data_IF_179348499101
#
_entry.id   IF_179348499101
#
_cell.length_a   1.000
_cell.length_b   1.000
_cell.length_c   1.000
_cell.angle_alpha   90.00
_cell.angle_beta   90.00
_cell.angle_gamma   90.00
#
_symmetry.space_group_name_H-M   'P 1'
#
loop_
_entity.id
_entity.type
_entity.pdbx_description
1 polymer ?
#
# COMPACT_ATOMS: atom_id res chain seq x y z
N UNK A 1 16.97 15.83 -9.32
CA UNK A 1 15.58 15.07 -8.36
C UNK A 1 16.44 13.62 -7.69
N UNK A 2 15.56 13.38 -6.80
CA UNK A 2 16.08 12.20 -5.92
C UNK A 2 15.67 10.75 -6.19
N UNK A 3 16.46 9.60 -6.39
CA UNK A 3 15.78 8.57 -6.49
C UNK A 3 14.78 8.18 -5.11
N UNK A 4 13.57 7.71 -5.41
CA UNK A 4 13.04 7.45 -3.94
C UNK A 4 12.81 6.13 -4.07
N UNK A 5 12.25 5.24 -4.79
CA UNK A 5 12.67 3.74 -4.63
C UNK A 5 13.58 2.80 -5.68
N UNK A 6 14.25 1.97 -5.26
CA UNK A 6 15.22 1.20 -6.17
C UNK A 6 14.90 -0.05 -6.10
N UNK A 7 15.00 -0.84 -7.12
CA UNK A 7 15.04 -2.31 -6.79
C UNK A 7 16.33 -3.24 -7.62
N UNK A 8 16.77 -3.73 -7.20
CA UNK A 8 17.96 -3.91 -7.33
C UNK A 8 17.85 -5.73 -7.53
N UNK A 9 17.59 -6.46 -8.62
CA UNK A 9 17.71 -7.98 -9.31
C UNK A 9 16.85 -8.70 -7.94
N UNK A 10 15.60 -8.11 -8.04
CA UNK A 10 14.76 -9.23 -7.10
C UNK A 10 14.21 -10.11 -7.89
N UNK A 11 14.44 -11.21 -7.11
CA UNK A 11 13.44 -12.24 -7.40
C UNK A 11 12.23 -12.86 -6.31
N UNK A 12 11.64 -13.69 -6.82
CA UNK A 12 9.79 -14.59 -5.78
C UNK A 12 10.12 -15.76 -6.15
N UNK A 13 9.97 -16.38 -5.86
CA UNK A 13 9.74 -17.92 -5.89
C UNK A 13 8.58 -18.09 -4.54
N UNK A 14 7.49 -19.15 -5.24
CA UNK A 14 6.32 -19.98 -4.72
C UNK A 14 6.91 -20.96 -4.55
N UNK A 15 6.74 -21.84 -3.39
CA UNK A 15 5.97 -23.53 -3.77
C UNK A 15 7.42 -24.07 -2.88
N UNK A 16 7.22 -25.50 -2.81
CA UNK A 16 8.65 -26.11 -2.29
C UNK A 16 9.31 -27.60 -3.27
N UNK A 17 10.18 -28.08 -2.84
CA UNK A 17 10.77 -28.94 -3.61
C UNK A 17 10.08 -30.02 -4.47
N UNK A 18 9.87 -29.78 -5.77
CA UNK A 18 9.49 -30.38 -6.68
C UNK A 18 8.46 -29.53 -7.43
N UNK A 19 8.07 -28.00 -6.88
CA UNK A 19 7.14 -27.33 -7.36
C UNK A 19 6.82 -25.90 -6.85
N UNK A 20 8.16 -25.15 -8.19
CA UNK A 20 8.57 -24.14 -7.44
C UNK A 20 8.12 -23.01 -8.89
N UNK A 21 7.21 -22.12 -8.73
CA UNK A 21 6.88 -20.79 -9.19
C UNK A 21 7.68 -20.16 -8.98
N UNK A 22 8.28 -19.26 -10.24
CA UNK A 22 8.88 -18.30 -10.66
C UNK A 22 8.04 -16.82 -10.49
N UNK A 23 7.79 -16.12 -9.72
CA UNK A 23 6.48 -14.91 -9.57
C UNK A 23 7.78 -13.54 -10.31
N UNK A 24 8.53 -13.79 -9.58
CA UNK A 24 9.30 -12.39 -9.93
C UNK A 24 11.21 -12.78 -10.59
N UNK A 25 11.30 -12.68 -11.68
CA UNK A 25 12.79 -13.10 -12.31
C UNK A 25 13.46 -11.80 -12.65
N UNK A 26 14.37 -11.79 -11.89
CA UNK A 26 15.54 -10.83 -11.81
C UNK A 26 15.35 -9.60 -12.71
N UNK A 27 14.26 -8.50 -11.37
CA UNK A 27 13.36 -7.20 -12.11
C UNK A 27 14.27 -6.37 -11.64
N UNK A 28 14.65 -5.57 -11.97
CA UNK A 28 15.13 -4.19 -11.39
C UNK A 28 14.84 -2.47 -12.45
N UNK A 29 14.39 -1.72 -11.57
CA UNK A 29 14.58 -0.39 -11.99
C UNK A 29 14.41 0.61 -11.05
N UNK A 30 14.05 1.98 -11.17
CA UNK A 30 14.31 2.69 -10.18
C UNK A 30 12.66 4.13 -10.80
N UNK A 31 12.72 4.83 -9.62
CA UNK A 31 11.72 5.58 -9.10
C UNK A 31 12.24 6.68 -8.56
N UNK A 32 12.06 7.58 -9.36
CA UNK A 32 12.28 9.24 -8.82
C UNK A 32 11.27 9.72 -8.22
N UNK A 33 11.45 10.72 -7.39
CA UNK A 33 10.64 11.69 -6.31
C UNK A 33 9.60 12.13 -7.53
N UNK A 34 8.50 12.21 -7.09
CA UNK A 34 7.16 12.77 -7.79
C UNK A 34 6.71 12.17 -9.29
N UNK A 35 7.49 10.69 -9.31
CA UNK A 35 7.70 10.22 -10.33
C UNK A 35 5.65 9.23 -10.24
N UNK A 36 5.25 8.96 -11.55
CA UNK A 36 4.32 8.02 -11.71
C UNK A 36 4.19 7.14 -12.77
N UNK A 37 4.50 5.64 -12.06
CA UNK A 37 4.74 4.70 -12.72
C UNK A 37 3.74 3.48 -13.00
N UNK A 38 3.43 3.21 -13.95
CA UNK A 38 2.41 2.37 -14.50
C UNK A 38 3.55 0.67 -14.56
N UNK A 39 2.75 -0.25 -13.85
CA UNK A 39 3.38 -1.73 -14.32
C UNK A 39 2.44 -2.33 -15.17
N UNK A 40 2.80 -2.81 -16.24
CA UNK A 40 1.70 -3.41 -17.08
C UNK A 40 1.77 -4.98 -17.29
N UNK A 41 1.27 -5.80 -17.81
CA UNK A 41 1.51 -7.29 -18.26
C UNK A 41 0.17 -8.37 -18.17
N UNK A 42 -0.18 -9.26 -18.73
CA UNK A 42 -0.76 -10.12 -18.88
C UNK A 42 -1.60 -10.62 -17.05
N UNK A 43 -2.23 -11.12 -16.99
CA UNK A 43 -3.25 -11.76 -15.73
C UNK A 43 -1.91 -13.03 -15.33
N UNK A 44 -1.30 -12.89 -14.13
CA UNK A 44 -0.30 -13.89 -13.78
C UNK A 44 0.96 -13.49 -14.35
N UNK A 45 1.48 -12.11 -14.62
CA UNK A 45 2.95 -11.84 -14.74
C UNK A 45 3.33 -11.57 -13.59
N UNK A 46 2.99 -11.85 -12.43
CA UNK A 46 3.52 -11.36 -11.09
C UNK A 46 3.37 -9.97 -10.96
N UNK A 47 2.27 -9.26 -11.57
CA UNK A 47 2.38 -7.25 -10.95
C UNK A 47 1.98 -7.39 -9.78
N UNK A 48 0.93 -8.01 -8.98
CA UNK A 48 0.45 -8.35 -7.74
C UNK A 48 2.01 -8.59 -7.00
N UNK A 49 2.28 -9.60 -6.97
CA UNK A 49 3.71 -9.73 -6.39
C UNK A 49 4.14 -9.22 -6.52
N UNK A 50 5.08 -7.77 -7.47
CA UNK A 50 5.89 -7.28 -7.30
C UNK A 50 5.39 -6.16 -6.39
N UNK A 51 4.31 -5.85 -6.40
CA UNK A 51 3.79 -4.96 -5.48
C UNK A 51 3.48 -4.79 -3.90
N UNK A 52 3.44 -6.24 -3.77
CA UNK A 52 3.57 -6.74 -2.57
C UNK A 52 4.61 -7.19 -1.65
N UNK A 53 5.74 -7.23 -2.70
CA UNK A 53 7.18 -7.08 -2.23
C UNK A 53 7.49 -5.51 -1.69
N UNK A 54 7.53 -4.74 -2.95
CA UNK A 54 7.91 -3.45 -2.82
C UNK A 54 7.32 -2.83 -1.61
N UNK A 55 5.61 -3.03 -0.83
CA UNK A 55 4.74 -2.98 0.27
C UNK A 55 5.70 -3.87 1.44
N UNK A 56 6.73 -4.37 1.12
CA UNK A 56 7.14 -5.16 2.35
C UNK A 56 5.72 -6.45 2.67
N UNK A 57 4.29 -6.79 2.18
CA UNK A 57 3.35 -7.42 2.56
C UNK A 57 3.95 -8.97 2.27
N UNK A 58 4.41 -9.06 1.12
CA UNK A 58 5.68 -10.59 1.09
C UNK A 58 7.32 -10.16 1.16
N UNK A 59 7.54 -11.09 1.26
CA UNK A 59 9.29 -10.66 1.28
C UNK A 59 9.77 -11.28 0.03
N UNK A 60 11.10 -10.80 -0.79
CA UNK A 60 11.52 -11.20 -2.12
C UNK A 60 12.59 -12.21 -1.76
N UNK A 61 12.89 -13.24 -2.36
CA UNK A 61 13.53 -14.58 -2.34
C UNK A 61 15.10 -13.95 -2.67
N UNK A 62 15.24 -13.25 -3.27
CA UNK A 62 16.65 -12.78 -3.05
C UNK A 62 16.41 -11.67 -3.94
N UNK A 63 17.52 -10.49 -4.30
CA UNK A 63 17.73 -9.28 -4.56
C UNK A 63 17.48 -8.03 -3.19
N UNK A 64 17.42 -6.81 -3.83
CA UNK A 64 17.21 -6.01 -2.63
C UNK A 64 16.18 -4.54 -3.29
N UNK A 65 15.32 -4.22 -2.14
CA UNK A 65 14.84 -3.27 -2.55
C UNK A 65 14.46 -2.29 -1.14
N UNK A 66 15.15 -0.76 -1.72
CA UNK A 66 15.75 0.40 -1.19
C UNK A 66 14.67 1.65 -1.61
N UNK A 67 14.10 1.98 -0.20
CA UNK A 67 13.21 3.32 -0.35
C UNK A 67 13.87 4.55 0.76
N UNK A 68 14.06 5.29 0.18
CA UNK A 68 14.65 6.73 0.22
C UNK A 68 16.39 5.69 0.85
N UNK A 69 16.49 5.17 -0.23
CA UNK A 69 18.10 4.79 0.27
C UNK A 69 18.08 3.41 1.01
N UNK A 70 17.24 3.38 2.24
CA UNK A 70 16.69 2.60 3.13
C UNK A 70 17.01 1.15 2.97
N UNK A 71 17.41 0.01 2.72
CA UNK A 71 17.42 -1.51 2.32
C UNK A 71 15.87 -2.17 3.22
N UNK A 72 15.16 -2.17 2.02
CA UNK A 72 14.03 -2.82 3.36
C UNK A 72 13.40 -4.40 3.44
N UNK A 73 14.90 -4.80 2.98
CA UNK A 73 14.90 -6.29 2.95
C UNK A 73 15.70 -6.95 4.12
N UNK A 74 16.32 -5.97 4.59
CA UNK A 74 17.04 -5.79 6.06
C UNK A 74 16.38 -5.30 7.36
N UNK A 75 15.03 -4.66 7.06
CA UNK A 75 14.55 -4.34 8.17
C UNK A 75 14.00 -5.38 9.08
N UNK A 76 14.25 -5.64 10.33
CA UNK A 76 13.79 -6.42 11.60
C UNK A 76 12.17 -6.52 11.01
N UNK A 77 12.06 -7.99 11.42
CA UNK A 77 10.51 -8.31 11.15
C UNK A 77 9.54 -7.90 12.06
N UNK A 78 10.13 -7.40 13.23
CA UNK A 78 8.91 -6.54 14.48
C UNK A 78 9.09 -5.01 14.14
N UNK A 79 9.90 -4.62 13.63
CA UNK A 79 10.09 -2.69 12.70
C UNK A 79 9.09 -3.11 11.32
N UNK A 80 9.08 -3.30 10.48
CA UNK A 80 8.92 -3.35 9.38
C UNK A 80 7.26 -2.67 9.39
N UNK A 81 6.23 -3.51 10.39
CA UNK A 81 4.87 -3.15 10.04
C UNK A 81 4.61 -1.57 11.15
N UNK A 82 6.11 -0.92 11.64
CA UNK A 82 6.02 0.47 11.97
C UNK A 82 6.18 1.06 10.51
N UNK A 83 7.64 0.56 9.98
CA UNK A 83 8.36 1.04 8.62
C UNK A 83 7.04 1.28 7.94
N UNK A 84 6.17 0.49 7.11
CA UNK A 84 4.67 0.60 6.79
C UNK A 84 4.37 1.51 6.64
N UNK A 85 3.72 1.85 7.69
CA UNK A 85 2.76 2.78 8.39
C UNK A 85 3.29 4.16 8.23
N UNK A 86 4.32 4.21 8.07
CA UNK A 86 5.37 5.82 8.53
C UNK A 86 6.02 6.33 7.01
N UNK A 87 5.86 4.87 6.18
CA UNK A 87 6.59 5.83 5.08
C UNK A 87 5.80 5.01 3.59
N UNK A 88 4.39 4.37 3.69
CA UNK A 88 3.94 3.55 2.71
C UNK A 88 2.61 3.68 2.71
N UNK A 89 1.49 3.94 1.37
CA UNK A 89 0.45 4.43 1.19
C UNK A 89 0.10 2.95 0.39
N UNK A 90 -1.01 2.12 0.55
CA UNK A 90 -1.36 0.43 0.33
C UNK A 90 -2.56 0.67 -0.14
N UNK A 91 -3.14 0.51 -1.45
CA UNK A 91 -4.54 0.36 -2.03
C UNK A 91 -4.34 -0.91 -2.50
N UNK A 92 -5.46 -1.70 -1.98
CA UNK A 92 -5.54 -3.02 -2.30
C UNK A 92 -6.61 -3.26 -3.69
N UNK A 93 -6.23 -4.09 -4.27
CA UNK A 93 -7.52 -4.23 -5.39
C UNK A 93 -8.74 -4.36 -4.89
N UNK A 94 -9.16 -5.52 -4.26
CA UNK A 94 -10.25 -5.45 -3.29
C UNK A 94 -11.08 -4.02 -1.90
N UNK A 95 -9.87 -3.15 -2.01
CA UNK A 95 -9.95 -2.29 -1.42
C UNK A 95 -9.74 -2.53 0.02
N UNK A 96 -10.13 -3.76 0.46
CA UNK A 96 -10.06 -3.95 1.90
C UNK A 96 -10.37 -3.01 3.06
N UNK A 97 -11.71 -2.69 2.86
CA UNK A 97 -12.65 -1.65 3.77
C UNK A 97 -12.97 -2.71 4.85
N UNK A 98 -13.35 -2.28 6.34
CA UNK A 98 -13.79 -3.46 6.72
C UNK A 98 -15.20 -2.73 6.88
N UNK A 99 -16.36 -3.61 6.75
CA UNK A 99 -17.79 -3.49 6.81
C UNK A 99 -18.18 -3.00 7.80
N UNK A 100 -17.71 -3.35 9.01
CA UNK A 100 -18.21 -2.70 10.64
C UNK A 100 -17.87 -1.26 11.14
N UNK A 101 -17.21 -1.17 9.93
CA UNK A 101 -17.04 0.65 10.28
C UNK A 101 -17.13 1.48 9.38
N UNK A 102 -17.79 2.43 9.60
CA UNK A 102 -17.96 3.80 8.74
C UNK A 102 -17.15 3.84 7.91
N UNK A 103 -17.13 4.64 6.83
CA UNK A 103 -16.46 5.15 5.75
C UNK A 103 -15.00 6.08 6.61
N UNK A 104 -16.19 7.14 7.58
CA UNK A 104 -15.36 7.67 8.40
C UNK A 104 -14.13 6.91 9.20
N UNK A 105 -14.75 5.96 9.25
CA UNK A 105 -13.76 5.11 10.85
C UNK A 105 -12.94 4.49 9.87
N UNK A 106 -13.01 4.33 8.56
CA UNK A 106 -11.71 3.18 7.42
C UNK A 106 -11.20 4.13 7.35
N UNK A 107 -11.05 5.49 7.32
CA UNK A 107 -10.26 6.41 6.94
C UNK A 107 -9.23 6.94 8.38
N UNK A 108 -10.44 7.29 9.08
CA UNK A 108 -9.61 7.56 10.57
C UNK A 108 -8.48 6.64 10.74
N UNK A 109 -8.70 4.82 10.66
CA UNK A 109 -7.91 3.86 11.14
C UNK A 109 -6.34 4.36 11.08
N UNK A 110 -5.95 4.39 9.74
CA UNK A 110 -4.90 5.03 9.75
C UNK A 110 -3.94 6.07 10.98
N UNK A 111 -4.80 7.05 11.44
CA UNK A 111 -4.54 7.95 12.15
C UNK A 111 -4.38 7.60 13.60
N UNK A 112 -5.12 6.54 13.82
CA UNK A 112 -5.59 5.98 15.07
C UNK A 112 -4.62 5.36 15.54
N UNK A 113 -3.92 3.86 14.61
CA UNK A 113 -3.21 3.18 14.48
C UNK A 113 -2.05 3.98 15.03
N UNK A 114 -1.57 5.15 14.14
CA UNK A 114 -0.58 6.16 14.42
C UNK A 114 -0.46 6.75 15.52
N UNK A 115 -1.68 6.76 15.97
CA UNK A 115 -1.50 7.78 17.51
C UNK A 115 -1.84 9.22 17.32
N UNK A 116 -2.43 9.53 16.54
CA UNK A 116 -2.84 10.81 16.22
C UNK A 116 -3.35 11.40 16.80
N UNK A 117 -3.34 12.92 17.55
CA UNK A 117 -4.56 13.39 18.71
C UNK A 117 -5.54 13.52 18.10
N UNK A 118 -6.56 13.09 18.94
CA UNK A 118 -7.97 12.75 18.55
C UNK A 118 -8.47 13.47 18.31
N UNK A 119 -8.13 14.85 18.40
CA UNK A 119 -9.04 16.23 18.35
C UNK A 119 -8.39 17.21 16.52
N UNK A 120 -7.96 16.36 16.05
CA UNK A 120 -6.85 15.84 14.85
C UNK A 120 -8.22 15.47 13.74
N UNK A 121 -8.14 14.12 14.13
CA UNK A 121 -8.78 13.04 13.70
C UNK A 121 -9.76 13.45 12.54
N UNK A 122 -10.67 13.84 12.95
CA UNK A 122 -11.93 14.18 12.28
C UNK A 122 -11.57 15.91 10.98
N UNK A 123 -10.56 16.57 11.70
CA UNK A 123 -10.39 17.46 10.91
C UNK A 123 -9.44 16.99 9.39
N UNK A 124 -8.60 15.95 9.74
CA UNK A 124 -8.20 15.43 8.60
C UNK A 124 -8.58 14.49 7.92
N UNK A 125 -9.60 13.76 8.28
CA UNK A 125 -10.51 12.70 7.58
C UNK A 125 -11.89 13.71 6.78
N UNK A 126 -11.91 14.82 7.04
CA UNK A 126 -12.98 15.73 6.62
C UNK A 126 -11.94 16.73 5.25
N UNK A 127 -11.00 16.79 5.62
CA UNK A 127 -10.29 17.35 4.23
C UNK A 127 -9.99 16.77 3.56
N UNK A 128 -9.39 15.01 3.33
CA UNK A 128 -8.84 14.27 2.41
C UNK A 128 -10.27 13.86 1.98
N UNK A 129 -11.65 13.52 2.53
CA UNK A 129 -12.77 13.35 2.30
C UNK A 129 -12.93 14.03 0.88
N UNK A 130 -13.42 15.41 1.76
CA UNK A 130 -13.21 16.67 0.48
C UNK A 130 -12.52 16.86 -0.48
N UNK A 131 -11.42 16.31 -0.82
CA UNK A 131 -10.25 16.36 -2.01
C UNK A 131 -10.59 15.62 -2.87
N UNK A 132 -11.20 14.17 -2.04
CA UNK A 132 -11.56 13.03 -3.06
C UNK A 132 -13.22 12.57 -3.09
N UNK A 133 -14.10 13.90 -3.17
CA UNK A 133 -15.45 14.06 -3.30
C UNK A 133 -16.27 12.89 -2.07
N UNK A 134 -15.68 12.68 -1.07
CA UNK A 134 -16.33 11.28 -0.37
C UNK A 134 -16.94 11.94 0.77
N UNK A 135 -17.16 13.03 1.25
CA UNK A 135 -17.74 13.94 2.72
C UNK A 135 -19.39 13.54 3.01
N UNK A 136 -20.01 13.24 1.59
CA UNK A 136 -21.65 12.86 1.80
C UNK A 136 -22.12 11.66 2.22
N UNK A 137 -20.79 10.93 2.26
CA UNK A 137 -20.74 9.31 2.47
C UNK A 137 -19.80 8.84 3.60
N UNK A 138 -19.44 9.84 4.77
CA UNK A 138 -18.67 9.96 5.67
C UNK A 138 -19.28 8.98 7.27
N UNK A 139 -20.66 8.74 7.00
CA UNK A 139 -21.63 8.54 7.86
C UNK A 139 -22.07 6.95 7.64
N UNK A 140 -21.72 6.93 6.10
CA UNK A 140 -21.98 4.97 5.41
C UNK A 140 -21.55 4.11 5.96
N UNK A 141 -21.19 3.09 5.56
CA UNK A 141 -20.87 1.59 5.70
C UNK A 141 -20.58 1.27 4.33
N UNK A 142 -18.96 0.37 3.92
CA UNK A 142 -19.02 0.00 2.53
C UNK A 142 -19.73 -0.75 1.69
N UNK A 143 -20.57 -1.32 2.64
CA UNK A 143 -22.15 -2.26 1.77
C UNK A 143 -23.38 -1.01 1.37
N UNK A 144 -23.14 0.15 1.69
CA UNK A 144 -24.16 1.16 1.36
C UNK A 144 -23.81 1.71 0.40
N UNK A 145 -22.69 1.99 -0.47
CA UNK A 145 -21.68 2.67 -1.11
C UNK A 145 -20.97 1.84 -2.59
N UNK A 146 -21.38 2.95 -3.61
CA UNK A 146 -20.69 2.24 -4.83
C UNK A 146 -18.58 1.79 -5.15
N UNK A 147 -18.58 1.35 -5.89
CA UNK A 147 -17.18 0.41 -6.03
C UNK A 147 -16.75 1.42 -6.02
N UNK A 148 -16.52 2.48 -6.95
CA UNK A 148 -15.97 3.91 -6.98
C UNK A 148 -15.85 4.56 -5.86
N UNK A 149 -16.90 4.62 -4.74
CA UNK A 149 -17.20 5.36 -3.36
C UNK A 149 -15.61 4.44 -2.71
N UNK A 150 -15.93 3.21 -3.04
CA UNK A 150 -14.70 2.21 -2.16
C UNK A 150 -13.68 3.00 -2.15
N UNK A 151 -13.17 2.50 -3.46
CA UNK A 151 -12.08 2.70 -3.76
C UNK A 151 -11.54 4.38 -3.88
N UNK A 152 -12.29 5.34 -3.56
CA UNK A 152 -11.70 6.79 -3.03
C UNK A 152 -11.50 6.76 -1.89
N UNK A 153 -12.72 6.31 -0.47
CA UNK A 153 -11.96 5.50 0.30
C UNK A 153 -10.85 5.01 0.94
N UNK A 154 -10.79 3.92 0.35
CA UNK A 154 -9.24 3.24 0.40
C UNK A 154 -8.31 4.19 -0.44
N UNK A 155 -8.39 5.00 -1.26
CA UNK A 155 -7.11 6.09 -1.51
C UNK A 155 -7.33 7.14 -0.05
N UNK A 156 -8.27 7.48 -0.16
CA UNK A 156 -8.61 8.86 1.43
C UNK A 156 -7.77 7.72 2.54
N UNK A 157 -7.90 6.54 2.95
CA UNK A 157 -7.43 5.66 3.61
C UNK A 157 -5.64 5.29 3.89
N UNK A 158 -4.96 6.00 2.40
CA UNK A 158 -3.93 5.81 2.21
C UNK A 158 -2.89 7.01 2.09
N UNK A 159 -3.74 8.04 1.95
CA UNK A 159 -3.35 9.31 1.90
C UNK A 159 -2.89 10.42 2.97
N UNK A 160 -3.77 10.28 4.02
CA UNK A 160 -4.17 10.39 4.94
C UNK A 160 -2.92 10.27 6.03
#
# INVERSE_FOLDING_TARGET
MGEILKIDSIEKYYGNKGNILKAIDDVSFEVQKGEFVGVMGPSGSGKTTLLNVIATIDEVSSGHIYLNGKDLTEINKKEIGRFRRENLGFIFQDFNLIDTLTIHENIALALTINKTNKNEIDGKVNSVAKELGIEEILTKYPYEVSGGQKQRTACARALI
#
